data_IF_099109865446
#
_entry.id   IF_099109865446
#
_cell.length_a   1.000
_cell.length_b   1.000
_cell.length_c   1.000
_cell.angle_alpha   90.00
_cell.angle_beta   90.00
_cell.angle_gamma   90.00
#
_symmetry.space_group_name_H-M   'P 1'
#
loop_
_entity.id
_entity.type
_entity.pdbx_description
1 polymer ?
#
# COMPACT_ATOMS: atom_id res chain seq x y z
N UNK A 1 33.86 18.49 -4.77
CA UNK A 1 32.72 19.48 -4.05
C UNK A 1 32.34 18.63 -3.13
N UNK A 2 32.46 18.03 -1.88
CA UNK A 2 31.81 17.21 -0.87
C UNK A 2 30.52 18.55 -0.65
N UNK A 3 29.29 17.82 -0.83
CA UNK A 3 27.98 18.74 0.15
C UNK A 3 28.78 18.19 1.22
N UNK A 4 28.24 19.66 1.89
CA UNK A 4 28.16 19.99 3.78
C UNK A 4 26.89 18.86 3.99
N UNK A 5 27.40 17.76 4.90
CA UNK A 5 26.51 16.71 5.74
C UNK A 5 25.38 17.56 5.86
N UNK A 6 25.52 18.59 6.80
CA UNK A 6 24.11 19.72 7.00
C UNK A 6 22.95 20.10 5.88
N UNK A 7 23.90 20.20 4.75
CA UNK A 7 22.78 20.68 3.69
C UNK A 7 21.92 19.53 3.05
N UNK A 8 22.69 18.29 3.13
CA UNK A 8 22.02 17.21 2.97
C UNK A 8 20.64 16.24 4.06
N UNK A 9 21.08 16.75 5.35
CA UNK A 9 19.94 16.49 6.06
C UNK A 9 18.53 17.44 6.22
N UNK A 10 19.00 18.37 6.11
CA UNK A 10 18.02 19.67 5.89
C UNK A 10 16.88 19.28 4.55
N UNK A 11 17.45 19.15 3.34
CA UNK A 11 16.85 18.65 1.87
C UNK A 11 16.01 17.39 2.31
N UNK A 12 16.41 16.53 2.58
CA UNK A 12 15.82 15.39 3.38
C UNK A 12 14.46 15.51 4.27
N UNK A 13 14.70 16.50 5.77
CA UNK A 13 13.63 17.00 6.09
C UNK A 13 12.44 17.60 5.34
N UNK A 14 13.14 18.48 4.54
CA UNK A 14 11.93 19.05 3.55
C UNK A 14 11.60 17.93 2.78
N UNK A 15 11.64 17.03 2.07
CA UNK A 15 10.83 15.55 1.20
C UNK A 15 10.49 15.15 1.95
N UNK A 16 10.26 14.43 3.48
CA UNK A 16 9.59 14.19 4.12
C UNK A 16 8.45 15.12 4.76
N UNK A 17 8.81 16.06 5.39
CA UNK A 17 8.02 16.93 5.75
C UNK A 17 6.67 17.43 4.01
N UNK A 18 7.01 17.56 2.89
CA UNK A 18 6.47 17.42 1.68
C UNK A 18 5.49 16.28 1.41
N UNK A 19 6.05 14.72 2.02
CA UNK A 19 5.68 13.97 1.87
C UNK A 19 4.71 13.42 3.11
N UNK A 20 4.56 14.06 3.96
CA UNK A 20 4.23 13.69 5.68
C UNK A 20 2.92 13.10 5.26
N UNK A 21 2.17 13.59 4.32
CA UNK A 21 0.78 12.67 4.53
C UNK A 21 1.15 11.57 3.88
N UNK A 22 1.58 11.22 2.75
CA UNK A 22 1.89 9.78 2.43
C UNK A 22 2.52 8.79 3.49
N UNK A 23 3.53 9.69 4.45
CA UNK A 23 4.43 8.87 5.60
C UNK A 23 3.93 8.83 6.79
N UNK A 24 2.20 8.86 6.95
CA UNK A 24 1.55 8.58 8.19
C UNK A 24 0.97 7.21 7.97
N UNK A 25 2.08 6.05 7.79
CA UNK A 25 2.24 4.63 7.62
C UNK A 25 1.25 4.27 8.63
N UNK A 26 1.23 4.25 10.23
CA UNK A 26 0.02 4.50 10.91
C UNK A 26 -1.53 4.33 10.91
N UNK A 27 -1.70 5.33 9.70
CA UNK A 27 -3.24 5.19 8.88
C UNK A 27 -3.90 3.98 7.95
N UNK A 28 -2.28 3.25 7.94
CA UNK A 28 -3.08 2.02 6.81
C UNK A 28 -3.01 0.61 8.41
N UNK A 29 -2.44 0.63 9.49
CA UNK A 29 -2.25 -0.21 10.24
C UNK A 29 -3.84 -0.90 10.62
N UNK A 30 -4.64 -0.41 11.27
CA UNK A 30 -6.26 -0.80 11.15
C UNK A 30 -6.74 -1.28 10.38
N UNK A 31 -6.80 -0.50 8.56
CA UNK A 31 -6.95 -0.95 7.46
C UNK A 31 -6.69 -2.88 7.45
N UNK A 32 -4.94 -2.27 7.60
CA UNK A 32 -4.27 -3.57 7.23
C UNK A 32 -5.04 -4.88 7.91
N UNK A 33 -5.18 -4.71 9.15
CA UNK A 33 -5.53 -5.05 10.54
C UNK A 33 -7.30 -6.21 10.08
N UNK A 34 -8.06 -5.12 9.48
CA UNK A 34 -9.34 -5.14 9.17
C UNK A 34 -9.21 -6.24 7.50
N UNK A 35 -8.27 -5.73 6.73
CA UNK A 35 -8.40 -6.72 5.66
C UNK A 35 -7.58 -8.48 6.23
N UNK A 36 -7.05 -8.45 7.22
CA UNK A 36 -6.04 -9.46 7.53
C UNK A 36 -7.54 -10.39 8.25
N UNK A 37 -8.46 -9.55 9.35
CA UNK A 37 -9.83 -10.38 9.62
C UNK A 37 -10.83 -10.28 8.20
N UNK A 38 -11.08 -9.61 7.77
CA UNK A 38 -11.93 -9.88 6.43
C UNK A 38 -11.55 -11.03 5.22
N UNK A 39 -10.21 -11.27 5.28
CA UNK A 39 -10.33 -12.47 4.09
C UNK A 39 -9.96 -13.69 5.28
N UNK A 40 -9.89 -13.86 6.70
CA UNK A 40 -10.43 -14.91 7.41
C UNK A 40 -11.71 -15.34 7.27
N UNK A 41 -12.73 -13.82 7.70
CA UNK A 41 -14.03 -14.29 7.92
C UNK A 41 -14.58 -14.71 6.81
N UNK A 42 -14.23 -14.11 5.72
CA UNK A 42 -14.48 -14.33 4.06
C UNK A 42 -14.34 -15.73 4.10
N UNK A 43 -13.68 -16.34 4.21
CA UNK A 43 -13.15 -17.76 3.54
C UNK A 43 -14.07 -19.05 4.96
N UNK A 44 -14.35 -18.45 6.24
CA UNK A 44 -15.43 -19.10 7.35
C UNK A 44 -16.90 -19.06 6.72
N UNK A 45 -17.40 -17.95 5.59
CA UNK A 45 -18.24 -17.82 5.02
C UNK A 45 -19.27 -16.63 6.17
N UNK A 46 -18.41 -15.90 6.80
CA UNK A 46 -18.98 -14.90 7.31
C UNK A 46 -18.94 -13.36 6.99
N UNK A 47 -19.03 -13.21 5.58
CA UNK A 47 -18.29 -11.87 4.97
C UNK A 47 -19.20 -10.85 5.06
N UNK A 48 -20.28 -10.58 5.47
CA UNK A 48 -21.09 -9.50 6.49
C UNK A 48 -20.60 -9.25 7.68
N UNK A 49 -20.02 -10.06 8.54
CA UNK A 49 -19.28 -9.79 9.74
C UNK A 49 -17.94 -8.83 9.18
N UNK A 50 -17.44 -8.52 8.00
CA UNK A 50 -16.09 -7.90 7.39
C UNK A 50 -16.67 -6.36 8.01
N UNK A 51 -18.03 -5.95 7.38
CA UNK A 51 -18.25 -4.86 7.51
C UNK A 51 -17.61 -3.99 8.95
N UNK A 52 -18.18 -4.28 10.55
CA UNK A 52 -17.90 -3.83 11.40
C UNK A 52 -16.50 -3.42 11.71
N UNK A 53 -15.38 -4.35 11.13
CA UNK A 53 -13.99 -4.32 11.15
C UNK A 53 -13.58 -3.23 10.35
N UNK A 54 -14.15 -3.08 9.03
CA UNK A 54 -13.59 -2.22 8.22
C UNK A 54 -14.40 -0.88 8.49
N UNK A 55 -15.41 -0.62 9.25
CA UNK A 55 -16.06 0.50 9.93
C UNK A 55 -15.03 0.88 11.30
N UNK A 56 -14.98 0.03 12.55
CA UNK A 56 -13.74 0.23 13.08
C UNK A 56 -12.32 0.77 12.77
N UNK A 57 -11.42 0.49 11.50
CA UNK A 57 -10.69 1.09 11.03
C UNK A 57 -10.59 2.27 10.55
N UNK A 58 -11.74 2.92 10.09
CA UNK A 58 -11.86 4.26 9.59
C UNK A 58 -12.30 4.93 10.99
N UNK A 59 -12.74 4.26 11.88
CA UNK A 59 -12.59 5.08 12.99
C UNK A 59 -11.50 5.07 13.79
N UNK A 60 -10.63 4.16 13.83
CA UNK A 60 -9.84 4.55 14.25
C UNK A 60 -8.34 5.24 13.86
N UNK A 61 -8.85 6.10 12.63
CA UNK A 61 -8.24 6.63 11.74
C UNK A 61 -7.77 8.16 12.53
N UNK A 62 -9.55 8.58 13.02
CA UNK A 62 -9.22 9.79 14.45
C UNK A 62 -8.24 9.92 15.28
N UNK A 63 -7.76 8.86 16.04
CA UNK A 63 -7.20 8.96 17.00
C UNK A 63 -5.62 9.21 16.56
N UNK A 64 -5.65 8.22 15.41
CA UNK A 64 -4.04 8.40 14.58
C UNK A 64 -3.88 9.44 14.48
N UNK A 65 -4.80 9.98 13.78
CA UNK A 65 -4.61 11.61 13.15
C UNK A 65 -4.21 12.48 14.21
N UNK A 66 -4.95 12.51 15.36
CA UNK A 66 -4.49 13.53 16.87
C UNK A 66 -3.39 12.98 17.24
N UNK A 67 -2.25 11.99 17.40
CA UNK A 67 -1.31 11.61 17.76
C UNK A 67 -0.65 12.30 16.64
N UNK A 68 -0.44 12.12 15.25
CA UNK A 68 0.21 12.65 14.14
C UNK A 68 -0.01 14.04 14.14
N UNK A 69 -1.00 14.63 14.82
CA UNK A 69 -1.11 16.03 14.51
C UNK A 69 -0.26 16.64 16.04
N UNK A 70 -0.82 15.91 17.27
CA UNK A 70 0.13 16.25 18.18
C UNK A 70 1.59 16.50 18.38
N UNK A 71 2.50 15.31 18.18
CA UNK A 71 3.51 14.96 17.50
C UNK A 71 4.31 15.45 16.40
N UNK A 72 4.11 15.38 15.46
CA UNK A 72 4.60 16.27 14.17
C UNK A 72 3.78 17.68 13.56
N UNK A 73 2.87 18.18 13.98
CA UNK A 73 2.37 19.44 13.62
C UNK A 73 1.38 19.04 12.55
N UNK A 74 0.50 20.02 11.93
CA UNK A 74 -0.28 19.69 10.89
C UNK A 74 0.32 20.30 9.59
N UNK A 75 0.41 19.50 8.74
CA UNK A 75 1.06 20.00 7.15
C UNK A 75 0.29 19.95 6.19
N UNK A 76 0.20 21.23 5.87
CA UNK A 76 -0.99 21.36 4.67
C UNK A 76 -0.34 20.57 3.58
N UNK A 77 -1.39 19.82 3.05
CA UNK A 77 -1.53 19.25 1.97
C UNK A 77 -2.34 19.66 0.51
N UNK A 78 -1.31 20.95 -0.25
CA UNK A 78 -1.19 21.56 -1.07
C UNK A 78 -1.65 20.67 -2.41
N UNK A 79 -1.72 19.26 -2.08
CA UNK A 79 -1.42 18.06 -3.40
C UNK A 79 -2.81 16.98 -3.78
N UNK A 80 -3.91 17.72 -3.55
CA UNK A 80 -5.16 16.95 -3.74
C UNK A 80 -5.27 16.48 -5.34
N UNK A 81 -5.27 17.29 -6.05
CA UNK A 81 -4.70 16.83 -8.02
C UNK A 81 -4.54 15.48 -8.00
N UNK A 82 -2.84 15.60 -7.65
CA UNK A 82 -1.67 14.60 -7.71
C UNK A 82 -2.67 13.05 -7.03
N UNK A 83 -2.85 13.10 -5.73
CA UNK A 83 -3.77 12.14 -4.64
C UNK A 83 -5.30 11.70 -5.84
N UNK A 84 -6.22 12.43 -6.06
CA UNK A 84 -7.08 12.37 -6.95
C UNK A 84 -6.45 11.06 -8.40
N UNK A 85 -5.95 11.74 -8.83
CA UNK A 85 -5.27 11.26 -10.04
C UNK A 85 -4.53 9.97 -9.33
N UNK A 86 -3.65 9.75 -8.77
CA UNK A 86 -3.89 8.55 -7.87
C UNK A 86 -4.56 7.27 -7.97
N UNK A 87 -6.10 7.98 -7.02
CA UNK A 87 -6.76 7.17 -6.98
C UNK A 87 -7.40 6.55 -8.36
N UNK A 88 -7.92 7.61 -9.03
CA UNK A 88 -8.46 7.37 -10.55
C UNK A 88 -7.55 6.73 -11.07
N UNK A 89 -6.53 6.59 -11.39
CA UNK A 89 -5.30 5.81 -12.11
C UNK A 89 -5.05 4.37 -11.54
N UNK A 90 -5.51 4.49 -10.16
CA UNK A 90 -5.43 2.94 -9.46
C UNK A 90 -6.90 2.04 -9.42
N UNK A 91 -7.68 2.93 -9.64
CA UNK A 91 -9.01 2.79 -9.96
C UNK A 91 -9.01 1.66 -11.43
N UNK A 92 -8.69 2.76 -12.49
CA UNK A 92 -8.33 2.10 -13.57
C UNK A 92 -7.74 1.21 -13.72
N UNK A 93 -6.26 0.65 -13.32
CA UNK A 93 -6.20 -0.17 -12.94
C UNK A 93 -6.36 -1.53 -12.55
N UNK A 94 -6.71 -1.38 -11.17
CA UNK A 94 -7.61 -2.44 -10.81
C UNK A 94 -8.91 -3.05 -11.52
N UNK A 95 -9.67 -1.94 -12.40
CA UNK A 95 -10.73 -2.06 -13.28
C UNK A 95 -10.06 -3.05 -14.23
N UNK A 96 -9.40 -2.74 -15.22
CA UNK A 96 -8.78 -3.16 -16.32
C UNK A 96 -8.11 -4.47 -16.00
N UNK A 97 -7.47 -4.63 -14.98
CA UNK A 97 -6.78 -6.57 -14.50
C UNK A 97 -8.17 -6.88 -14.12
N UNK A 98 -9.15 -6.29 -13.67
CA UNK A 98 -10.36 -7.31 -12.78
C UNK A 98 -10.89 -7.68 -14.37
N UNK A 99 -11.20 -7.25 -15.43
CA UNK A 99 -11.99 -7.16 -16.51
C UNK A 99 -10.84 -8.43 -17.19
N UNK A 100 -9.69 -8.16 -17.10
CA UNK A 100 -8.53 -9.42 -17.96
C UNK A 100 -8.92 -10.96 -17.13
N UNK A 101 -8.79 -10.53 -15.40
CA UNK A 101 -9.24 -11.78 -14.70
C UNK A 101 -10.84 -12.25 -15.08
N UNK A 102 -11.68 -11.83 -15.66
CA UNK A 102 -13.52 -12.26 -16.03
C UNK A 102 -13.37 -12.74 -17.57
N UNK A 103 -12.07 -12.07 -18.26
CA UNK A 103 -12.13 -12.34 -19.67
C UNK A 103 -10.96 -13.96 -19.35
N UNK A 104 -10.32 -14.13 -18.88
CA UNK A 104 -9.52 -15.64 -18.52
C UNK A 104 -10.33 -16.33 -17.48
N UNK A 105 -11.33 -15.94 -17.05
CA UNK A 105 -12.57 -17.12 -16.34
C UNK A 105 -13.18 -17.61 -17.49
N UNK A 106 -13.77 -16.61 -18.41
CA UNK A 106 -14.24 -17.10 -19.27
C UNK A 106 -13.74 -17.75 -20.63
N UNK A 107 -12.64 -17.86 -20.72
CA UNK A 107 -11.85 -18.84 -21.57
C UNK A 107 -11.95 -20.09 -21.11
N UNK A 108 -10.71 -20.14 -19.62
CA UNK A 108 -10.23 -21.46 -19.02
C UNK A 108 -11.31 -22.16 -18.09
N UNK A 109 -12.53 -21.07 -17.99
CA UNK A 109 -13.68 -21.86 -17.24
C UNK A 109 -12.95 -22.12 -15.41
N UNK A 110 -11.56 -21.57 -15.09
CA UNK A 110 -11.19 -21.56 -13.51
C UNK A 110 -11.00 -20.00 -13.19
N UNK A 111 -11.00 -19.41 -12.13
CA UNK A 111 -10.17 -18.55 -11.37
C UNK A 111 -8.82 -18.34 -11.36
N UNK A 112 -8.29 -17.29 -12.37
CA UNK A 112 -6.84 -17.05 -12.30
C UNK A 112 -6.21 -16.72 -10.57
N UNK A 113 -6.35 -16.99 -9.85
CA UNK A 113 -5.76 -16.54 -8.45
C UNK A 113 -4.48 -15.49 -8.33
N UNK A 114 -3.63 -16.32 -9.10
CA UNK A 114 -2.62 -15.50 -9.55
C UNK A 114 -2.69 -14.04 -9.61
N UNK A 115 -3.73 -13.75 -10.78
CA UNK A 115 -3.87 -12.71 -11.78
C UNK A 115 -4.78 -11.72 -10.00
N UNK A 116 -5.26 -12.55 -9.02
CA UNK A 116 -5.68 -11.22 -7.97
C UNK A 116 -4.50 -10.61 -7.41
N UNK A 117 -3.24 -11.42 -7.59
CA UNK A 117 -1.90 -10.60 -6.51
C UNK A 117 -1.66 -9.88 -7.48
N UNK A 118 -1.44 -10.59 -8.68
CA UNK A 118 -0.64 -9.33 -9.59
C UNK A 118 -1.65 -8.30 -9.76
N UNK A 119 -3.14 -8.05 -9.60
CA UNK A 119 -3.72 -6.88 -9.63
C UNK A 119 -3.78 -6.11 -8.43
N UNK A 120 -3.59 -6.69 -7.18
CA UNK A 120 -3.09 -6.10 -5.98
C UNK A 120 -1.84 -5.47 -6.02
N UNK A 121 -1.07 -6.00 -6.59
CA UNK A 121 0.79 -5.50 -6.87
C UNK A 121 0.33 -3.74 -7.85
N UNK A 122 -0.17 -4.07 -8.75
CA UNK A 122 0.04 -3.44 -9.84
C UNK A 122 -0.63 -2.01 -9.52
N UNK A 123 -1.83 -2.30 -8.53
CA UNK A 123 -2.91 -1.35 -7.88
C UNK A 123 -2.08 -0.75 -7.26
N UNK A 124 -1.33 -1.23 -6.29
CA UNK A 124 -0.40 -0.80 -5.31
C UNK A 124 0.51 0.38 -5.97
N UNK A 125 1.04 -0.38 -6.41
CA UNK A 125 1.99 0.27 -7.49
C UNK A 125 2.25 1.75 -7.90
N UNK A 126 0.92 1.56 -9.19
CA UNK A 126 0.43 3.08 -9.28
C UNK A 126 0.27 3.76 -8.16
N UNK A 127 -0.28 3.25 -6.87
CA UNK A 127 -0.75 4.52 -5.65
C UNK A 127 0.39 4.79 -4.84
N UNK A 128 1.61 4.20 -5.51
CA UNK A 128 2.92 4.63 -4.77
C UNK A 128 3.34 5.78 -5.96
N UNK A 129 3.78 5.56 -6.84
CA UNK A 129 4.15 6.20 -8.29
C UNK A 129 3.72 7.64 -8.58
N UNK A 130 1.91 7.55 -8.49
CA UNK A 130 1.49 8.55 -9.77
C UNK A 130 1.79 9.72 -8.62
N UNK A 131 1.85 9.71 -7.17
CA UNK A 131 2.09 11.10 -6.79
C UNK A 131 2.89 11.98 -6.84
N UNK A 132 4.24 10.72 -6.75
CA UNK A 132 5.84 11.39 -7.17
C UNK A 132 6.11 11.92 -8.64
N UNK A 133 5.89 10.94 -9.36
CA UNK A 133 5.69 11.36 -10.90
C UNK A 133 4.73 12.43 -11.41
N UNK A 134 3.65 12.86 -11.09
CA UNK A 134 3.01 14.02 -11.30
C UNK A 134 3.54 14.81 -11.02
N UNK A 135 4.42 14.98 -9.45
CA UNK A 135 4.98 16.30 -8.71
C UNK A 135 6.33 16.65 -9.81
N UNK A 136 6.41 15.54 -10.50
CA UNK A 136 7.99 15.86 -10.80
C UNK A 136 9.65 15.35 -9.94
N UNK A 137 8.80 14.71 -9.04
CA UNK A 137 9.99 14.85 -7.52
C UNK A 137 10.64 13.85 -7.74
N UNK A 138 10.73 12.91 -8.85
CA UNK A 138 11.86 11.43 -8.82
C UNK A 138 12.73 11.52 -7.92
N UNK A 139 13.16 12.73 -6.98
CA UNK A 139 14.00 12.23 -5.54
C UNK A 139 13.27 11.32 -4.84
N UNK A 140 11.87 11.99 -4.45
CA UNK A 140 11.25 11.60 -3.79
C UNK A 140 11.20 9.50 -3.82
N UNK A 141 11.43 9.32 -4.72
CA UNK A 141 11.36 7.86 -5.55
C UNK A 141 11.81 6.74 -4.56
N UNK A 142 12.88 7.50 -4.07
CA UNK A 142 14.21 6.80 -2.57
C UNK A 142 12.78 6.41 -1.27
N UNK A 143 12.06 7.45 -1.38
CA UNK A 143 11.26 7.71 0.01
C UNK A 143 10.21 6.36 -0.14
N UNK A 144 9.71 6.26 -1.35
CA UNK A 144 8.49 4.76 -1.58
C UNK A 144 9.68 3.95 -1.89
N UNK A 145 10.66 3.46 -2.23
CA UNK A 145 11.38 2.52 -2.22
C UNK A 145 10.89 0.76 -1.83
N UNK A 146 10.23 0.88 -0.47
CA UNK A 146 9.68 -0.41 0.47
C UNK A 146 8.63 -0.58 -0.21
N UNK A 147 8.53 0.56 -0.57
CA UNK A 147 6.45 0.05 -1.44
C UNK A 147 6.84 -0.65 -2.96
N UNK A 148 7.95 -0.16 -3.18
CA UNK A 148 8.56 -0.96 -4.89
C UNK A 148 8.47 -2.51 -4.29
N UNK A 149 9.33 -2.30 -3.29
CA UNK A 149 10.10 -4.06 -2.94
C UNK A 149 8.49 -4.85 -2.11
N UNK A 150 8.10 -4.53 -1.84
CA UNK A 150 6.61 -4.69 -1.47
C UNK A 150 5.75 -5.30 -2.75
N UNK A 151 5.68 -4.07 -3.60
CA UNK A 151 4.92 -4.91 -4.66
C UNK A 151 5.84 -6.16 -6.20
N UNK A 152 6.93 -5.60 -6.07
CA UNK A 152 7.98 -6.49 -6.30
C UNK A 152 7.74 -7.72 -5.63
N UNK A 153 7.84 -7.52 -4.49
CA UNK A 153 7.53 -9.27 -3.85
C UNK A 153 6.18 -10.43 -3.70
N UNK A 154 5.19 -9.18 -4.07
CA UNK A 154 3.97 -9.75 -3.97
C UNK A 154 3.77 -10.00 -5.72
N UNK A 155 4.20 -9.42 -6.75
CA UNK A 155 4.34 -9.88 -7.88
C UNK A 155 4.77 -11.27 -8.80
N UNK A 156 6.37 -11.75 -7.18
CA UNK A 156 7.31 -12.46 -7.34
C UNK A 156 6.16 -13.47 -6.72
N UNK A 157 5.53 -13.72 -5.67
CA UNK A 157 4.92 -14.81 -4.87
C UNK A 157 3.32 -14.76 -5.81
N UNK A 158 3.13 -14.13 -6.40
CA UNK A 158 1.58 -13.66 -7.23
C UNK A 158 1.64 -14.74 -8.51
N UNK A 159 3.65 -14.66 -9.06
CA UNK A 159 3.64 -15.64 -10.35
C UNK A 159 4.15 -16.69 -9.50
N UNK A 160 4.11 -17.31 -8.44
CA UNK A 160 4.80 -18.71 -8.28
C UNK A 160 3.70 -19.90 -8.76
N UNK A 161 2.57 -19.69 -8.58
CA UNK A 161 1.72 -20.86 -9.50
C UNK A 161 1.71 -21.30 -10.72
N UNK A 162 2.77 -19.95 -11.66
CA UNK A 162 2.22 -19.93 -13.00
C UNK A 162 3.91 -20.21 -12.99
N UNK A 163 4.81 -19.99 -12.73
CA UNK A 163 6.35 -20.32 -12.58
C UNK A 163 6.35 -21.58 -12.96
N UNK A 164 5.76 -22.31 -11.66
CA UNK A 164 6.10 -23.60 -10.79
C UNK A 164 5.86 -24.84 -12.57
N UNK A 165 5.35 -24.74 -13.47
CA UNK A 165 4.62 -25.21 -14.80
C UNK A 165 3.68 -26.38 -14.33
N UNK A 166 3.66 -26.54 -13.20
CA UNK A 166 2.17 -27.64 -12.93
C UNK A 166 1.42 -27.12 -13.96
N UNK A 167 0.74 -28.02 -14.52
CA UNK A 167 0.02 -28.28 -15.32
C UNK A 167 -1.41 -28.92 -14.87
N UNK A 168 -1.65 -27.78 -13.71
CA UNK A 168 -3.00 -28.72 -12.63
C UNK A 168 -3.04 -27.82 -11.89
N UNK A 169 -3.78 -28.64 -10.78
CA UNK A 169 -3.98 -27.66 -9.55
C UNK A 169 -3.17 -27.22 -8.64
N UNK A 170 -2.86 -26.34 -8.72
CA UNK A 170 -1.74 -25.65 -7.51
C UNK A 170 -2.95 -25.33 -6.31
N UNK A 171 -2.01 -25.20 -5.16
CA UNK A 171 -3.14 -25.20 -4.03
C UNK A 171 -3.49 -24.07 -3.89
N UNK A 172 -2.55 -23.29 -4.25
CA UNK A 172 -2.59 -21.52 -3.89
C UNK A 172 -3.32 -21.08 -4.68
N UNK A 173 -4.03 -21.95 -5.84
CA UNK A 173 -4.53 -21.25 -7.28
C UNK A 173 -6.37 -21.62 -7.53
N UNK A 174 -6.69 -22.09 -5.67
CA UNK A 174 -8.35 -21.96 -5.97
C UNK A 174 -8.75 -21.04 -5.67
N UNK A 175 -10.07 -21.05 -6.11
CA UNK A 175 -10.93 -20.10 -6.31
C UNK A 175 -11.83 -19.24 -5.38
N UNK A 176 -12.16 -20.03 -4.18
CA UNK A 176 -12.11 -20.39 -2.76
C UNK A 176 -11.45 -19.03 -1.98
N UNK A 177 -10.30 -19.54 -2.41
CA UNK A 177 -8.98 -18.42 -1.72
C UNK A 177 -8.92 -17.23 -2.53
N UNK A 178 -9.35 -17.09 -3.26
CA UNK A 178 -9.78 -15.73 -4.39
C UNK A 178 -9.22 -14.40 -3.87
N UNK A 179 -10.75 -13.84 -3.04
CA UNK A 179 -11.43 -13.10 -2.37
C UNK A 179 -10.65 -12.93 -0.77
N UNK A 180 -10.02 -14.07 -0.12
CA UNK A 180 -9.53 -13.84 0.88
C UNK A 180 -8.37 -13.24 0.82
N UNK A 181 -7.55 -14.30 -0.25
CA UNK A 181 -6.02 -13.92 -0.32
C UNK A 181 -5.40 -12.69 -1.12
N UNK A 182 -6.64 -11.94 -1.59
CA UNK A 182 -6.40 -10.72 -2.06
C UNK A 182 -6.60 -9.89 -0.53
N UNK A 183 -7.47 -10.30 0.18
CA UNK A 183 -7.63 -9.14 1.42
C UNK A 183 -6.51 -9.54 2.63
N UNK A 184 -5.96 -10.82 2.18
CA UNK A 184 -4.79 -11.11 3.25
C UNK A 184 -3.21 -9.81 2.61
N UNK A 185 -3.13 -9.89 0.98
CA UNK A 185 -2.39 -9.74 0.82
C UNK A 185 -2.13 -8.04 1.25
N UNK A 186 -3.08 -7.54 0.49
CA UNK A 186 -3.66 -6.01 0.90
C UNK A 186 -3.16 -5.72 2.39
N UNK A 187 -3.90 -6.69 3.21
CA UNK A 187 -3.70 -6.54 4.48
C UNK A 187 -2.31 -6.74 5.02
N UNK A 188 -1.67 -7.22 4.81
CA UNK A 188 -0.39 -7.76 5.29
C UNK A 188 0.62 -6.75 4.53
N UNK A 189 0.68 -6.04 3.22
CA UNK A 189 1.16 -4.95 2.79
C UNK A 189 0.87 -3.74 3.27
N UNK A 190 -0.30 -3.35 3.90
CA UNK A 190 -0.91 -2.39 4.60
C UNK A 190 0.11 -2.48 5.61
N UNK A 191 0.02 -3.45 6.76
CA UNK A 191 0.65 -3.72 7.98
C UNK A 191 2.36 -2.86 7.78
N UNK A 192 3.03 -3.93 6.82
CA UNK A 192 4.19 -3.95 6.65
C UNK A 192 4.66 -2.72 6.15
N UNK A 193 4.03 -2.08 5.30
CA UNK A 193 4.71 -0.11 4.86
C UNK A 193 4.21 0.29 5.65
N UNK A 194 3.01 0.44 6.18
CA UNK A 194 2.68 1.56 7.14
C UNK A 194 4.07 1.39 8.33
N UNK A 195 4.04 0.47 8.82
CA UNK A 195 5.48 0.28 9.95
C UNK A 195 6.57 1.23 8.84
N UNK A 196 6.75 0.82 7.98
CA UNK A 196 8.40 1.69 7.63
C UNK A 196 8.39 2.66 7.30
N UNK A 197 6.70 3.33 6.77
CA UNK A 197 6.19 4.34 6.28
C UNK A 197 6.70 5.50 8.18
N UNK A 198 5.80 4.63 9.13
CA UNK A 198 5.91 5.49 10.04
C UNK A 198 7.41 5.32 11.04
N UNK A 199 7.94 4.64 10.42
CA UNK A 199 10.01 4.56 11.21
C UNK A 199 10.66 5.33 10.74
N UNK A 200 10.17 5.57 9.49
CA UNK A 200 10.96 6.57 8.27
C UNK A 200 10.71 7.66 8.63
N UNK A 201 9.44 8.05 8.82
CA UNK A 201 9.02 9.17 9.43
C UNK A 201 9.54 10.07 10.67
N UNK A 202 9.72 8.69 11.75
CA UNK A 202 9.42 9.03 13.06
C UNK A 202 11.07 9.46 13.23
N UNK A 203 11.83 8.37 12.57
CA UNK A 203 13.77 8.93 12.72
C UNK A 203 13.70 10.31 12.25
N UNK A 204 13.28 10.53 11.05
CA UNK A 204 13.96 11.56 10.22
C UNK A 204 13.16 13.02 11.27
N UNK A 205 12.29 12.59 12.05
CA UNK A 205 11.80 13.74 12.79
C UNK A 205 12.74 13.97 13.99
N UNK A 206 12.89 12.89 14.86
CA UNK A 206 13.81 12.76 15.55
C UNK A 206 14.97 13.73 15.24
N UNK A 207 15.72 13.42 14.29
CA UNK A 207 16.86 13.55 13.77
C UNK A 207 16.99 14.91 13.71
N UNK A 208 15.86 15.87 12.94
CA UNK A 208 15.73 17.15 13.11
C UNK A 208 15.28 18.26 14.29
N UNK A 209 14.55 17.30 14.90
CA UNK A 209 15.00 17.83 16.56
C UNK A 209 16.21 17.68 18.07
N UNK A 210 16.60 16.97 17.31
CA UNK A 210 17.85 17.23 17.86
C UNK A 210 18.74 18.31 17.45
N UNK A 211 19.13 18.34 16.10
CA UNK A 211 19.87 19.26 15.61
C UNK A 211 19.35 20.72 15.88
N UNK A 212 18.26 21.12 16.77
CA UNK A 212 17.97 22.04 16.70
C UNK A 212 17.89 22.46 18.32
N UNK A 213 18.40 21.48 18.86
CA UNK A 213 19.12 21.68 20.38
C UNK A 213 20.67 22.28 20.92
#
# INVERSE_FOLDING_TARGET
MASDPGSARMQQAVAVAANFNSLRGLILLPMGGALIVAGTLNLAGFSLVTLPFLALALVAQVPITRYYQRNFGRVRSDDMAAKTLAVIAALAVFTAVGIALKYTQALDGQNAVWLTGLQAAATMSVMSWIPSAVRGRWRDLRLIRHWCAICAVLAACALVPVGLWTGGDHPLNRSDLATASLSWVFGAAFLVGGVLDHRSLARTMRGVREARR
#
